data_IF_388100286117
#
_entry.id   IF_388100286117
#
_cell.length_a   1.000
_cell.length_b   1.000
_cell.length_c   1.000
_cell.angle_alpha   90.00
_cell.angle_beta   90.00
_cell.angle_gamma   90.00
#
_symmetry.space_group_name_H-M   'P 1'
#
loop_
_entity.id
_entity.type
_entity.pdbx_description
1 polymer ?
#
# COMPACT_ATOMS: atom_id res chain seq x y z
N UNK A 1 0.34 4.30 -7.25
CA UNK A 1 1.20 3.27 -7.75
C UNK A 1 1.08 1.67 -7.32
N UNK A 2 1.29 0.90 -7.61
CA UNK A 2 0.74 -0.79 -7.04
C UNK A 2 2.05 -1.27 -7.03
N UNK A 3 1.87 -1.90 -5.98
CA UNK A 3 2.83 -3.29 -5.34
C UNK A 3 2.19 -4.11 -4.14
N UNK A 4 3.21 -4.88 -3.85
CA UNK A 4 2.89 -6.04 -2.98
C UNK A 4 3.73 -5.57 -1.52
N UNK A 5 3.11 -6.25 -0.18
CA UNK A 5 3.60 -5.55 0.62
C UNK A 5 4.64 -6.90 1.16
N UNK A 6 5.55 -6.49 1.37
CA UNK A 6 6.96 -7.63 1.33
C UNK A 6 7.26 -8.12 2.62
N UNK A 7 6.97 -6.66 3.89
CA UNK A 7 7.00 -7.11 5.23
C UNK A 7 5.92 -5.92 5.79
N UNK A 8 5.57 -6.21 7.02
CA UNK A 8 5.02 -5.36 7.84
C UNK A 8 4.58 -5.64 9.46
N UNK A 9 4.86 -4.64 10.32
CA UNK A 9 4.58 -4.82 11.48
C UNK A 9 3.50 -4.26 12.38
N UNK A 10 2.77 -4.92 12.73
CA UNK A 10 1.20 -4.69 13.31
C UNK A 10 1.82 -3.58 14.55
N UNK A 11 2.72 -3.95 15.28
CA UNK A 11 2.92 -3.16 16.13
C UNK A 11 3.98 -1.86 16.26
N UNK A 12 4.67 -1.70 15.56
CA UNK A 12 5.82 -0.49 15.17
C UNK A 12 4.33 0.58 13.92
N UNK A 13 3.54 -0.98 13.13
CA UNK A 13 3.55 -0.35 11.85
C UNK A 13 4.53 -0.01 10.76
N UNK A 14 5.26 -0.01 11.12
CA UNK A 14 6.55 0.21 9.91
C UNK A 14 6.28 -1.44 9.10
N UNK A 15 6.78 -0.87 7.65
CA UNK A 15 6.23 -1.75 6.82
C UNK A 15 7.20 -1.55 5.05
N UNK A 16 7.37 -2.75 4.56
CA UNK A 16 7.56 -2.28 3.16
C UNK A 16 6.95 -3.02 1.88
N UNK A 17 6.77 -2.12 0.94
CA UNK A 17 6.01 -2.66 -0.31
C UNK A 17 6.77 -2.39 -1.58
N UNK A 18 6.97 -3.32 -1.84
CA UNK A 18 7.77 -3.85 -3.38
C UNK A 18 6.73 -3.62 -4.97
N UNK A 19 7.03 -1.95 -5.26
CA UNK A 19 6.16 -1.41 -6.54
C UNK A 19 6.61 -2.62 -7.57
N UNK A 20 5.65 -2.90 -8.01
CA UNK A 20 5.56 -3.52 -9.65
C UNK A 20 6.31 -3.36 -10.53
N UNK A 21 6.12 -1.64 -11.12
CA UNK A 21 6.74 -1.12 -12.07
C UNK A 21 8.57 -1.28 -11.97
N UNK A 22 8.96 -0.79 -10.79
CA UNK A 22 10.76 -0.63 -10.28
C UNK A 22 10.98 -1.50 -9.87
N UNK A 23 10.04 -2.30 -9.04
CA UNK A 23 10.87 -3.53 -7.96
C UNK A 23 11.64 -3.06 -6.86
N UNK A 24 11.39 -1.97 -6.70
CA UNK A 24 12.06 -0.95 -5.52
C UNK A 24 11.45 -1.34 -4.60
N UNK A 25 11.96 -1.62 -2.99
CA UNK A 25 11.16 -1.23 -2.40
C UNK A 25 11.08 0.02 -1.41
N UNK A 26 9.91 0.54 -0.74
CA UNK A 26 9.39 1.53 -0.28
C UNK A 26 8.87 0.96 1.27
N UNK A 27 9.95 2.35 2.07
CA UNK A 27 9.17 2.22 3.25
C UNK A 27 7.97 2.21 3.82
N UNK A 28 6.93 2.21 4.60
CA UNK A 28 5.47 2.78 4.99
C UNK A 28 5.72 4.38 5.56
N UNK A 29 4.94 5.26 5.22
CA UNK A 29 5.39 6.75 6.36
C UNK A 29 3.94 6.12 7.48
N UNK A 30 4.67 7.14 8.51
CA UNK A 30 3.75 7.11 9.78
C UNK A 30 2.71 7.10 9.46
N UNK A 31 1.92 7.68 8.42
CA UNK A 31 0.70 7.79 7.87
C UNK A 31 0.09 7.62 6.75
N UNK A 32 0.82 6.30 6.32
CA UNK A 32 0.18 5.12 5.49
C UNK A 32 -1.31 4.82 5.60
N UNK A 33 -1.71 4.35 6.93
CA UNK A 33 -2.78 3.89 6.85
C UNK A 33 -4.05 4.79 7.61
N UNK A 34 -3.79 6.01 7.54
CA UNK A 34 -4.30 7.36 8.02
C UNK A 34 -5.74 7.27 6.87
N UNK A 35 -6.76 7.45 7.20
CA UNK A 35 -7.64 7.44 6.42
C UNK A 35 -7.79 5.93 5.79
N UNK A 36 -7.22 5.29 5.81
CA UNK A 36 -7.53 4.16 4.56
C UNK A 36 -8.71 3.05 5.04
N UNK A 37 -9.22 1.85 4.83
CA UNK A 37 -9.79 0.92 5.24
C UNK A 37 -8.90 -0.32 5.79
N UNK A 38 -7.62 0.48 5.08
CA UNK A 38 -6.67 -1.41 5.60
C UNK A 38 -6.41 -0.76 7.11
N UNK A 39 -6.28 -1.52 8.04
CA UNK A 39 -5.91 -1.32 9.36
C UNK A 39 -4.88 -2.67 10.14
N UNK A 40 -4.44 -3.23 9.05
CA UNK A 40 -3.10 -4.11 9.09
C UNK A 40 -3.00 -4.52 7.72
N UNK A 41 -1.57 -4.63 7.55
CA UNK A 41 -1.17 -5.39 6.11
C UNK A 41 -0.28 -6.66 6.13
N UNK A 42 -0.90 -7.53 5.34
CA UNK A 42 -0.25 -9.03 5.06
C UNK A 42 0.34 -8.88 4.48
N UNK A 43 1.96 -9.53 4.35
CA UNK A 43 2.71 -10.26 3.51
C UNK A 43 2.56 -10.70 2.22
N UNK A 44 2.70 -10.26 0.80
CA UNK A 44 2.32 -10.99 -0.11
C UNK A 44 0.92 -10.05 -0.65
N UNK A 45 0.40 -9.03 0.15
CA UNK A 45 -0.98 -8.52 -0.13
C UNK A 45 -0.85 -7.37 -1.03
N UNK A 46 -1.67 -7.25 -2.49
CA UNK A 46 -1.44 -6.47 -3.10
C UNK A 46 -2.03 -5.04 -2.58
N UNK A 47 -1.42 -3.73 -3.24
CA UNK A 47 -1.68 -2.57 -2.32
C UNK A 47 -1.55 -1.18 -3.28
N UNK A 48 -2.07 -0.14 -3.65
CA UNK A 48 -2.59 0.50 -4.68
C UNK A 48 -1.83 1.79 -3.61
N UNK A 49 -0.49 2.70 -3.90
CA UNK A 49 -0.04 3.59 -2.78
C UNK A 49 0.70 4.72 -3.47
N UNK A 50 0.44 5.95 -2.74
CA UNK A 50 1.55 7.19 -3.04
C UNK A 50 2.53 7.40 -2.54
N UNK A 51 3.58 7.94 -2.96
CA UNK A 51 5.05 8.18 -2.32
C UNK A 51 4.15 9.63 -1.92
N UNK A 52 5.35 9.51 -0.70
CA UNK A 52 5.30 11.06 -0.11
C UNK A 52 6.57 12.26 -0.37
N UNK A 53 6.69 13.44 0.29
CA UNK A 53 7.99 13.73 -0.33
C UNK A 53 9.11 13.26 0.30
N UNK A 54 9.80 12.34 1.31
CA UNK A 54 10.87 12.14 1.44
C UNK A 54 10.37 10.58 0.80
N UNK A 55 9.49 9.56 -0.04
CA UNK A 55 9.64 8.79 -0.60
C UNK A 55 8.98 7.50 -0.20
N UNK A 56 8.63 8.05 0.74
CA UNK A 56 7.71 6.75 1.59
C UNK A 56 6.33 6.36 1.05
N UNK A 57 6.26 5.08 1.26
CA UNK A 57 5.04 4.59 0.44
C UNK A 57 3.69 4.92 1.52
N UNK A 58 3.09 5.64 1.22
CA UNK A 58 1.34 6.56 1.68
C UNK A 58 0.07 6.39 0.97
N UNK A 59 -0.91 6.41 1.69
CA UNK A 59 -2.56 6.74 1.06
C UNK A 59 -2.72 5.14 0.88
N UNK A 60 -2.29 4.38 1.29
CA UNK A 60 -2.58 2.91 0.76
C UNK A 60 -4.04 2.53 0.92
N UNK A 61 -4.38 1.80 -0.43
CA UNK A 61 -5.67 1.32 -0.50
C UNK A 61 -5.67 -0.13 -1.26
N UNK A 62 -6.84 -0.89 -1.12
CA UNK A 62 -6.94 -2.53 -1.63
C UNK A 62 -6.74 -2.32 -3.22
N UNK A 63 -6.00 -3.25 -3.60
CA UNK A 63 -6.01 -3.21 -5.48
C UNK A 63 -7.20 -3.23 -5.85
N UNK A 64 -7.42 -4.69 -5.03
CA UNK A 64 -8.85 -5.47 -5.38
C UNK A 64 -10.16 -4.12 -5.03
N UNK A 65 -9.93 -3.23 -4.85
CA UNK A 65 -10.87 -2.35 -4.41
C UNK A 65 -10.69 -1.81 -5.83
N UNK A 66 -10.15 -1.06 -6.49
CA UNK A 66 -10.00 0.03 -7.50
C UNK A 66 -10.53 -0.70 -8.51
N UNK A 67 -10.19 -2.65 -8.61
CA UNK A 67 -10.85 -3.27 -9.85
C UNK A 67 -12.01 -3.53 -9.70
N UNK A 68 -12.94 -3.94 -8.68
CA UNK A 68 -14.28 -3.76 -8.12
C UNK A 68 -14.99 -2.44 -8.30
N UNK A 69 -14.34 -1.40 -8.37
CA UNK A 69 -14.53 -0.09 -8.49
C UNK A 69 -14.97 -0.03 -10.20
N UNK A 70 -14.13 -0.32 -11.01
CA UNK A 70 -14.10 -0.30 -12.27
C UNK A 70 -14.59 -0.60 -13.12
N UNK A 71 -14.70 -1.61 -13.02
CA UNK A 71 -15.79 -2.43 -13.95
C UNK A 71 -16.85 -2.83 -13.55
N UNK A 72 -17.27 -2.61 -12.09
CA UNK A 72 -18.64 -2.90 -11.84
C UNK A 72 -19.71 -1.93 -12.31
N UNK A 73 -19.12 -0.68 -12.43
CA UNK A 73 -19.98 -0.06 -12.84
C UNK A 73 -20.60 0.54 -14.08
N UNK A 74 -20.45 -0.27 -14.93
CA UNK A 74 -20.88 -0.36 -15.93
C UNK A 74 -22.09 -0.83 -16.51
#
# INVERSE_FOLDING_TARGET
>A
MQGVVKAYDPVTRDGIVTCDTDLADYELSSTALVGSVLRMLRQGQRVIFDLDEAGHATGLRLGSEVDMQTPGVQ
#
